data_IF_029399713187
#
_entry.id   IF_029399713187
#
_cell.length_a   1.000
_cell.length_b   1.000
_cell.length_c   1.000
_cell.angle_alpha   90.00
_cell.angle_beta   90.00
_cell.angle_gamma   90.00
#
_symmetry.space_group_name_H-M   'P 1'
#
loop_
_entity.id
_entity.type
_entity.pdbx_description
1 polymer ?
#
# COMPACT_ATOMS: atom_id res chain seq x y z
N UNK A 1 4.82 13.86 -2.68
CA UNK A 1 5.17 13.22 -1.21
C UNK A 1 5.09 11.60 -1.58
N UNK A 2 5.77 10.78 -1.27
CA UNK A 2 6.34 9.92 -1.75
C UNK A 2 4.64 8.69 -1.74
N UNK A 3 3.79 9.32 -1.16
CA UNK A 3 2.53 7.89 -0.58
C UNK A 3 1.77 8.85 -2.01
N UNK A 4 1.55 10.45 -2.51
CA UNK A 4 0.61 10.49 -3.98
C UNK A 4 1.93 9.92 -5.15
N UNK A 5 3.00 9.94 -5.17
CA UNK A 5 3.77 9.67 -6.26
C UNK A 5 3.04 7.66 -6.27
N UNK A 6 3.11 7.16 -5.61
CA UNK A 6 2.78 5.27 -5.26
C UNK A 6 1.12 5.73 -5.79
N UNK A 7 0.64 6.98 -5.09
CA UNK A 7 -1.13 6.48 -6.14
C UNK A 7 -1.05 6.88 -7.19
N UNK A 8 -0.16 8.30 -7.86
CA UNK A 8 -0.13 8.72 -9.00
C UNK A 8 -0.12 7.46 -9.65
N UNK A 9 1.01 6.72 -9.88
CA UNK A 9 1.59 5.34 -10.38
C UNK A 9 0.46 4.59 -10.38
N UNK A 10 -0.19 4.52 -10.26
CA UNK A 10 -1.52 3.15 -10.22
C UNK A 10 -0.68 2.07 -9.84
N UNK A 11 0.13 1.57 -9.34
CA UNK A 11 0.72 0.79 -9.25
C UNK A 11 1.38 -0.11 -7.96
N UNK A 12 0.25 -0.52 -7.44
CA UNK A 12 0.65 -1.15 -6.07
C UNK A 12 -0.45 -2.39 -5.13
N UNK A 13 0.19 -2.94 -4.39
CA UNK A 13 -0.56 -4.35 -3.97
C UNK A 13 -1.54 -4.09 -2.60
N UNK A 14 -3.00 -4.54 -2.96
CA UNK A 14 -3.17 -4.30 -1.72
C UNK A 14 -3.15 -6.17 -0.86
N UNK A 15 -2.79 -5.58 0.48
CA UNK A 15 -2.68 -6.19 1.64
C UNK A 15 -3.53 -5.89 2.81
N UNK A 16 -4.53 -7.07 3.34
CA UNK A 16 -5.30 -6.94 4.10
C UNK A 16 -5.10 -7.78 5.36
N UNK A 17 -4.94 -7.02 6.40
CA UNK A 17 -4.21 -8.06 7.89
C UNK A 17 -5.30 -9.37 8.28
N UNK A 18 -4.47 -10.47 8.15
CA UNK A 18 -5.52 -11.79 8.23
C UNK A 18 -6.74 -11.75 9.53
N UNK A 19 -6.43 -11.30 10.65
CA UNK A 19 -7.26 -11.24 11.68
C UNK A 19 -8.09 -9.97 12.03
N UNK A 20 -7.41 -8.80 11.22
CA UNK A 20 -8.07 -7.45 11.49
C UNK A 20 -8.17 -7.39 9.86
N UNK A 21 -9.78 -7.13 9.17
CA UNK A 21 -9.66 -7.17 8.00
C UNK A 21 -10.17 -5.64 7.74
N UNK A 22 -10.35 -4.75 8.57
CA UNK A 22 -10.28 -3.60 8.54
C UNK A 22 -8.98 -2.94 8.57
N UNK A 23 -7.23 -3.50 8.77
CA UNK A 23 -6.45 -3.04 8.62
C UNK A 23 -6.21 -3.05 6.74
N UNK A 24 -5.96 -2.28 6.21
CA UNK A 24 -5.77 -2.32 4.61
C UNK A 24 -4.56 -1.61 4.46
N UNK A 25 -3.60 -2.20 3.66
CA UNK A 25 -2.22 -1.36 3.67
C UNK A 25 -1.92 -1.93 2.08
N UNK A 26 -1.33 -0.60 1.14
CA UNK A 26 -1.18 -0.16 -0.16
C UNK A 26 0.91 -0.98 0.45
N UNK A 27 0.98 -1.34 -0.84
CA UNK A 27 2.70 -1.42 -1.14
C UNK A 27 3.04 -1.73 -2.25
N UNK A 28 4.01 -0.32 -2.62
CA UNK A 28 4.50 -0.69 -4.01
C UNK A 28 5.51 0.34 -3.90
N UNK A 29 6.18 0.30 -5.64
CA UNK A 29 7.61 1.50 -5.65
C UNK A 29 7.24 2.63 -5.94
N UNK A 30 7.65 3.66 -5.34
CA UNK A 30 7.91 5.21 -5.95
C UNK A 30 8.39 5.42 -6.86
N UNK A 31 8.53 6.43 -7.70
CA UNK A 31 9.68 7.11 -8.66
C UNK A 31 11.06 7.19 -8.47
N UNK A 32 11.23 7.09 -7.41
CA UNK A 32 13.48 6.94 -6.72
C UNK A 32 13.25 5.01 -7.26
N UNK A 33 12.32 4.72 -7.01
CA UNK A 33 12.32 2.96 -6.92
C UNK A 33 12.66 2.41 -5.79
N UNK A 34 11.71 3.19 -4.30
CA UNK A 34 11.82 2.78 -3.81
C UNK A 34 10.81 1.85 -2.86
N UNK A 35 10.18 1.02 -2.26
CA UNK A 35 9.49 0.48 -1.86
C UNK A 35 8.55 0.99 -0.73
N UNK A 36 7.10 1.30 -0.47
CA UNK A 36 6.95 1.69 0.56
C UNK A 36 5.71 1.34 1.14
N UNK A 37 5.66 1.08 1.91
CA UNK A 37 4.11 0.33 2.80
C UNK A 37 3.29 1.43 3.39
N UNK A 38 2.14 1.58 2.58
CA UNK A 38 1.38 2.51 3.13
C UNK A 38 -0.13 2.01 3.76
N UNK A 39 -0.44 2.43 5.01
CA UNK A 39 -1.61 2.08 5.76
C UNK A 39 -2.59 3.25 5.40
N UNK A 40 -4.00 2.08 5.33
CA UNK A 40 -4.98 2.80 5.23
C UNK A 40 -6.22 2.67 5.89
N UNK A 41 -7.00 4.31 6.35
CA UNK A 41 -8.05 3.94 7.12
C UNK A 41 -9.38 3.91 6.16
N UNK A 42 -10.22 3.71 6.75
CA UNK A 42 -11.83 3.22 6.03
C UNK A 42 -12.04 4.71 6.19
N UNK A 43 -13.06 4.71 5.39
CA UNK A 43 -13.80 6.53 4.92
C UNK A 43 -15.59 5.95 5.34
N UNK A 44 -15.88 7.43 5.21
CA UNK A 44 -17.65 6.65 5.58
C UNK A 44 -18.19 5.92 4.02
N UNK A 45 -17.60 6.21 3.13
CA UNK A 45 -17.92 5.05 2.10
C UNK A 45 -17.12 3.72 1.93
N UNK A 46 -18.13 3.05 1.97
CA UNK A 46 -16.78 1.28 2.17
C UNK A 46 -15.90 1.13 0.88
N UNK A 47 -16.22 1.44 0.05
CA UNK A 47 -15.46 1.21 -1.69
C UNK A 47 -14.59 1.91 -1.33
N UNK A 48 -14.12 3.20 -0.24
CA UNK A 48 -13.33 3.93 -0.61
C UNK A 48 -12.53 3.86 1.07
N UNK A 49 -10.78 4.07 0.90
CA UNK A 49 -10.24 3.95 1.56
C UNK A 49 -9.41 5.44 1.55
N UNK A 50 -8.89 6.12 3.05
CA UNK A 50 -8.31 6.92 3.02
C UNK A 50 -6.24 6.71 3.27
N UNK A 51 -5.12 7.45 2.53
CA UNK A 51 -4.03 7.28 2.97
C UNK A 51 -3.30 7.63 4.23
N UNK A 52 -3.20 7.41 5.16
CA UNK A 52 -2.51 7.71 7.06
C UNK A 52 -1.12 7.95 6.54
N UNK A 53 -0.42 7.13 6.42
CA UNK A 53 1.27 7.15 6.72
C UNK A 53 1.73 6.06 5.68
N UNK A 54 2.99 6.62 5.03
CA UNK A 54 4.15 5.63 4.35
C UNK A 54 5.19 5.82 5.51
N UNK A 55 5.58 4.09 4.94
CA UNK A 55 6.98 3.65 5.87
C UNK A 55 7.42 2.92 4.59
N UNK A 56 9.01 2.77 4.80
CA UNK A 56 9.52 1.36 3.90
C UNK A 56 8.88 0.11 4.24
N UNK A 57 8.75 -0.22 3.21
CA UNK A 57 8.67 -1.75 3.18
C UNK A 57 9.54 -2.44 3.48
N UNK A 58 8.82 -3.92 4.18
CA UNK A 58 9.80 -4.84 4.55
C UNK A 58 9.65 -5.75 3.36
N UNK A 59 10.56 -6.93 3.82
CA UNK A 59 11.00 -7.73 2.63
C UNK A 59 9.77 -9.00 2.20
N UNK A 60 9.07 -9.38 3.25
CA UNK A 60 7.75 -9.97 2.84
C UNK A 60 6.56 -8.99 2.33
N UNK A 61 6.60 -7.96 2.58
CA UNK A 61 5.76 -6.92 1.71
C UNK A 61 6.43 -6.57 0.38
N UNK A 62 7.28 -6.64 -0.19
CA UNK A 62 8.15 -6.31 -1.45
C UNK A 62 8.05 -7.67 -2.29
N UNK A 63 7.88 -9.12 -1.24
CA UNK A 63 7.90 -10.35 -1.98
C UNK A 63 6.24 -10.47 -2.02
N UNK A 64 5.44 -9.92 -1.59
CA UNK A 64 4.05 -9.98 -1.72
C UNK A 64 3.72 -9.23 -3.02
N UNK A 65 4.24 -7.64 -3.30
CA UNK A 65 4.05 -7.18 -4.23
C UNK A 65 4.84 -7.82 -5.59
N UNK A 66 5.74 -8.23 -5.25
CA UNK A 66 6.21 -9.02 -6.55
C UNK A 66 5.65 -10.14 -7.39
N UNK A 67 4.88 -11.02 -6.23
CA UNK A 67 4.03 -12.02 -7.02
C UNK A 67 2.55 -11.31 -7.39
N UNK A 68 2.16 -10.30 -7.04
CA UNK A 68 0.75 -10.25 -7.41
C UNK A 68 0.85 -9.30 -8.76
N UNK A 69 2.32 -8.63 -9.37
CA UNK A 69 2.46 -7.27 -10.22
C UNK A 69 3.73 -7.80 -11.47
N UNK A 70 4.38 -8.70 -10.97
CA UNK A 70 5.47 -9.67 -11.66
C UNK A 70 5.23 -10.83 -11.85
#
# INVERSE_FOLDING_TARGET
MEIEDLIARGTWAVVVHPDFPERVRIVGPTSTGRFITVALDPTKHPAVWRPVTGRRSEAIEIAYYRREYL
#
